data_IF_388282013012
#
_entry.id   IF_388282013012
#
_cell.length_a   1.000
_cell.length_b   1.000
_cell.length_c   1.000
_cell.angle_alpha   90.00
_cell.angle_beta   90.00
_cell.angle_gamma   90.00
#
_symmetry.space_group_name_H-M   'P 1'
#
loop_
_entity.id
_entity.type
_entity.pdbx_description
1 polymer ?
#
# COMPACT_ATOMS: atom_id res chain seq x y z
N UNK A 1 -42.13 -10.10 -34.57
CA UNK A 1 -42.00 -8.62 -34.20
C UNK A 1 -41.08 -8.21 -32.86
N UNK A 2 -42.24 -8.70 -31.94
CA UNK A 2 -41.40 -8.93 -30.49
C UNK A 2 -40.21 -9.29 -29.96
N UNK A 3 -39.68 -10.38 -30.71
CA UNK A 3 -38.64 -11.49 -30.21
C UNK A 3 -37.50 -10.18 -30.81
N UNK A 4 -37.49 -9.44 -31.76
CA UNK A 4 -36.40 -8.88 -32.80
C UNK A 4 -36.45 -7.35 -31.72
N UNK A 5 -37.41 -6.64 -31.27
CA UNK A 5 -36.77 -6.01 -30.57
C UNK A 5 -36.12 -6.17 -29.10
N UNK A 6 -36.58 -7.59 -28.68
CA UNK A 6 -36.23 -7.33 -27.23
C UNK A 6 -34.07 -8.19 -27.96
N UNK A 7 -33.99 -8.19 -28.86
CA UNK A 7 -32.52 -9.11 -29.14
C UNK A 7 -31.88 -7.89 -29.64
N UNK A 8 -32.50 -6.31 -29.95
CA UNK A 8 -31.40 -5.36 -30.14
C UNK A 8 -31.62 -4.60 -28.96
N UNK A 9 -32.67 -4.26 -27.75
CA UNK A 9 -32.54 -4.22 -26.61
C UNK A 9 -31.12 -4.74 -25.78
N UNK A 10 -30.85 -6.08 -26.19
CA UNK A 10 -29.81 -7.13 -25.09
C UNK A 10 -28.83 -6.63 -25.84
N UNK A 11 -28.52 -6.12 -27.17
CA UNK A 11 -26.99 -5.91 -28.12
C UNK A 11 -26.78 -4.53 -27.62
N UNK A 12 -27.62 -3.46 -27.69
CA UNK A 12 -27.38 -2.32 -26.74
C UNK A 12 -26.82 -2.07 -25.57
N UNK A 13 -26.49 -2.93 -24.78
CA UNK A 13 -25.78 -3.26 -23.27
C UNK A 13 -24.62 -3.56 -23.21
N UNK A 14 -24.42 -4.45 -24.84
CA UNK A 14 -23.15 -4.74 -25.25
C UNK A 14 -21.85 -3.76 -25.52
N UNK A 15 -22.18 -2.95 -25.84
CA UNK A 15 -21.14 -1.89 -26.05
C UNK A 15 -21.27 -0.35 -24.89
N UNK A 16 -20.27 -0.79 -24.43
CA UNK A 16 -19.91 0.23 -23.50
C UNK A 16 -19.10 1.00 -24.36
N UNK A 17 -18.94 2.79 -24.79
CA UNK A 17 -18.09 3.32 -25.31
C UNK A 17 -17.25 3.68 -24.80
N UNK A 18 -15.89 2.84 -25.14
CA UNK A 18 -14.57 3.15 -24.66
C UNK A 18 -14.21 4.73 -24.29
N UNK A 19 -14.52 5.28 -23.19
CA UNK A 19 -14.24 6.79 -23.12
C UNK A 19 -12.60 6.62 -23.42
N UNK A 20 -12.43 7.76 -24.52
CA UNK A 20 -10.73 7.67 -24.73
C UNK A 20 -10.48 8.63 -23.44
N UNK A 21 -9.17 7.44 -22.61
CA UNK A 21 -8.49 8.10 -21.82
C UNK A 21 -7.50 9.11 -22.32
N UNK A 22 -7.89 10.21 -22.40
CA UNK A 22 -6.84 11.36 -23.04
C UNK A 22 -6.23 11.56 -21.65
N UNK A 23 -6.36 11.05 -20.38
CA UNK A 23 -5.36 11.33 -19.61
C UNK A 23 -4.00 10.25 -19.69
N UNK A 24 -2.75 10.80 -19.42
CA UNK A 24 -1.62 9.56 -19.41
C UNK A 24 -2.42 8.85 -18.06
N UNK A 25 -1.68 7.24 -18.32
CA UNK A 25 -1.99 6.62 -17.26
C UNK A 25 -1.56 7.29 -15.91
N UNK A 26 -2.37 7.01 -15.33
CA UNK A 26 -1.99 7.88 -13.51
C UNK A 26 -1.35 6.76 -12.57
N UNK A 27 -0.23 7.34 -12.32
CA UNK A 27 0.11 6.31 -11.35
C UNK A 27 -0.31 5.94 -10.26
N UNK A 28 -0.37 4.60 -10.02
CA UNK A 28 -1.48 4.23 -9.42
C UNK A 28 -1.12 4.37 -7.49
N UNK A 29 -0.34 4.66 -7.14
CA UNK A 29 0.29 4.83 -5.97
C UNK A 29 0.37 6.28 -5.72
N UNK A 30 0.33 7.53 -6.39
CA UNK A 30 0.16 8.62 -6.82
C UNK A 30 -1.95 8.53 -6.36
N UNK A 31 -2.16 7.87 -7.70
CA UNK A 31 -3.60 8.11 -7.53
C UNK A 31 -4.75 7.08 -6.00
N UNK A 32 -3.90 6.14 -5.65
CA UNK A 32 -4.23 5.67 -4.18
C UNK A 32 -4.04 6.93 -3.22
N UNK A 33 -3.00 7.41 -2.55
CA UNK A 33 -2.79 8.70 -1.91
C UNK A 33 -3.78 9.55 -2.37
N UNK A 34 -3.84 10.55 -2.99
CA UNK A 34 -5.32 11.54 -3.36
C UNK A 34 -6.03 10.82 -3.20
N UNK A 35 -6.43 9.79 -3.16
CA UNK A 35 -7.57 8.73 -2.74
C UNK A 35 -7.98 8.23 -0.94
N UNK A 36 -7.36 8.98 -0.46
CA UNK A 36 -6.81 8.42 0.68
C UNK A 36 -6.92 7.03 1.38
N UNK A 37 -6.32 6.44 0.31
CA UNK A 37 -6.27 4.64 0.41
C UNK A 37 -5.04 4.02 0.61
N UNK A 38 -3.88 5.13 0.27
CA UNK A 38 -2.80 4.62 0.96
C UNK A 38 -2.37 5.92 1.99
N UNK A 39 -1.66 6.06 2.50
CA UNK A 39 -1.23 7.38 3.13
C UNK A 39 0.57 7.53 2.31
N UNK A 40 0.59 8.61 2.34
CA UNK A 40 1.89 9.83 2.06
C UNK A 40 2.75 9.10 2.41
N UNK A 41 3.69 8.51 1.57
CA UNK A 41 4.96 7.89 2.41
C UNK A 41 5.70 9.33 3.39
N UNK A 42 5.88 10.29 2.17
CA UNK A 42 6.88 11.40 3.48
C UNK A 42 6.06 12.13 4.24
N UNK A 43 4.85 11.78 4.71
CA UNK A 43 4.12 12.49 5.80
C UNK A 43 3.48 11.47 6.73
N UNK A 44 3.86 10.46 7.06
CA UNK A 44 3.54 9.38 7.99
C UNK A 44 4.81 9.41 9.05
N UNK A 45 4.11 9.23 10.06
CA UNK A 45 4.75 9.04 11.01
C UNK A 45 5.22 7.52 10.99
N UNK A 46 6.62 6.81 11.09
CA UNK A 46 6.87 5.46 11.02
C UNK A 46 6.71 5.23 12.52
N UNK A 47 6.10 5.29 13.70
CA UNK A 47 5.91 4.46 14.85
C UNK A 47 4.99 3.18 14.17
N UNK A 48 5.32 1.95 14.27
CA UNK A 48 4.29 1.00 14.66
C UNK A 48 4.93 -0.57 14.52
N UNK A 49 4.17 -1.07 14.40
CA UNK A 49 4.09 -2.59 14.20
C UNK A 49 4.31 -3.34 13.11
N UNK A 50 5.41 -3.49 12.33
CA UNK A 50 5.36 -4.09 10.80
C UNK A 50 5.97 -5.38 11.40
N UNK A 51 5.18 -6.37 10.02
CA UNK A 51 5.42 -7.82 10.20
C UNK A 51 5.08 -8.36 8.48
N UNK A 52 6.44 -9.06 8.37
CA UNK A 52 6.42 -9.70 7.05
C UNK A 52 7.06 -10.87 7.03
N UNK A 53 6.14 -11.88 7.04
CA UNK A 53 6.36 -13.59 7.20
C UNK A 53 6.35 -13.90 8.93
N UNK A 54 7.51 -14.16 9.41
CA UNK A 54 8.17 -14.34 10.62
C UNK A 54 8.99 -13.49 10.53
N UNK A 55 9.19 -12.27 10.39
CA UNK A 55 9.97 -11.16 10.69
C UNK A 55 8.88 -10.40 11.37
N UNK A 56 9.35 -9.50 12.54
CA UNK A 56 8.68 -8.25 13.16
C UNK A 56 9.68 -7.18 13.56
N UNK A 57 9.27 -6.10 13.05
CA UNK A 57 9.92 -4.99 13.24
C UNK A 57 8.82 -4.07 14.58
N UNK A 58 9.20 -3.48 15.13
CA UNK A 58 9.10 -2.52 16.42
C UNK A 58 8.93 -1.31 15.89
N UNK A 59 8.90 -0.19 16.03
CA UNK A 59 8.58 1.33 15.81
C UNK A 59 7.88 2.30 16.78
N UNK A 60 8.91 2.63 17.86
CA UNK A 60 8.48 3.71 18.88
C UNK A 60 8.71 5.51 18.69
N UNK A 61 8.14 5.90 18.67
CA UNK A 61 8.04 7.50 18.92
C UNK A 61 9.57 7.51 20.37
N UNK A 62 10.25 8.74 20.08
CA UNK A 62 10.74 8.87 21.47
C UNK A 62 10.91 10.26 21.21
N UNK A 63 11.41 11.14 22.46
CA UNK A 63 11.74 12.93 22.56
C UNK A 63 12.52 12.84 21.25
N UNK A 64 13.24 12.51 20.54
CA UNK A 64 14.42 12.78 19.40
C UNK A 64 14.38 11.39 18.65
N UNK A 65 13.60 11.36 17.03
CA UNK A 65 13.74 10.60 16.61
C UNK A 65 12.80 9.02 17.33
N UNK A 66 13.50 8.01 16.93
CA UNK A 66 12.83 6.49 17.64
C UNK A 66 13.78 4.99 17.94
N UNK A 67 13.18 4.53 18.56
CA UNK A 67 13.55 3.30 19.34
C UNK A 67 13.45 2.47 18.51
N UNK A 68 14.24 1.51 17.71
CA UNK A 68 13.52 -0.02 16.93
C UNK A 68 13.56 -0.92 17.72
N UNK A 69 12.97 -2.01 17.34
CA UNK A 69 13.52 -3.35 18.00
C UNK A 69 13.30 -4.17 16.33
N UNK A 70 14.14 -5.29 16.10
CA UNK A 70 13.56 -6.12 15.22
C UNK A 70 13.58 -7.53 16.11
N UNK A 71 12.69 -8.59 15.07
CA UNK A 71 12.60 -9.78 15.72
C UNK A 71 12.94 -10.75 14.62
N UNK A 72 13.80 -11.73 14.49
CA UNK A 72 13.34 -12.32 13.27
C UNK A 72 13.54 -13.85 13.88
N UNK A 73 12.29 -14.82 12.83
CA UNK A 73 12.29 -16.33 13.30
C UNK A 73 12.28 -17.27 11.79
N UNK A 74 13.82 -17.74 12.01
CA UNK A 74 14.13 -18.86 10.88
C UNK A 74 13.51 -19.86 10.79
N UNK A 75 12.94 -20.51 12.12
CA UNK A 75 11.82 -21.73 12.19
C UNK A 75 13.03 -22.78 13.10
N UNK A 76 12.51 -23.98 13.28
CA UNK A 76 12.94 -24.76 14.52
C UNK A 76 13.35 -24.19 15.82
N UNK A 77 13.18 -22.80 16.08
CA UNK A 77 13.61 -21.74 17.06
C UNK A 77 14.88 -21.54 17.42
N UNK A 78 15.34 -21.21 16.08
CA UNK A 78 16.09 -20.43 15.60
C UNK A 78 15.85 -18.96 15.62
N UNK A 79 16.09 -17.91 16.33
CA UNK A 79 15.73 -16.10 16.44
C UNK A 79 16.42 -15.67 16.63
N UNK A 80 16.47 -14.83 15.97
CA UNK A 80 17.44 -13.48 15.99
C UNK A 80 16.73 -12.72 16.58
N UNK A 81 17.47 -11.33 17.37
CA UNK A 81 16.63 -10.18 17.81
C UNK A 81 17.60 -8.67 17.71
N UNK A 82 17.11 -7.82 17.62
CA UNK A 82 17.91 -6.75 18.13
C UNK A 82 16.74 -5.48 18.40
N UNK A 83 17.76 -4.31 18.79
CA UNK A 83 17.47 -3.00 19.31
C UNK A 83 18.18 -2.17 18.81
N UNK A 84 17.81 -0.85 18.83
CA UNK A 84 18.57 -0.10 18.82
C UNK A 84 17.58 1.46 18.67
N UNK A 85 18.64 2.73 17.55
CA UNK A 85 17.62 4.16 17.67
C UNK A 85 17.35 3.96 16.16
N UNK A 86 17.11 4.65 15.77
CA UNK A 86 16.29 5.11 13.64
C UNK A 86 16.34 6.39 13.89
N UNK A 87 16.44 7.15 12.98
CA UNK A 87 16.29 8.14 12.27
C UNK A 87 15.98 8.01 10.87
N UNK A 88 15.19 9.29 10.19
CA UNK A 88 14.29 9.31 9.02
C UNK A 88 14.81 10.46 8.13
N UNK A 89 14.88 10.26 6.92
CA UNK A 89 16.04 10.90 6.18
C UNK A 89 15.16 10.85 4.84
N UNK A 90 14.08 11.60 4.28
CA UNK A 90 13.09 11.33 3.09
C UNK A 90 12.40 9.91 3.05
N UNK A 91 12.93 9.09 2.58
CA UNK A 91 12.40 7.66 2.26
C UNK A 91 13.35 6.44 3.00
N UNK A 92 14.21 7.03 3.68
CA UNK A 92 16.10 6.13 3.85
C UNK A 92 15.70 6.34 5.85
N UNK A 93 16.09 4.84 6.37
CA UNK A 93 16.07 4.85 8.00
C UNK A 93 17.29 4.62 8.14
N UNK A 94 17.82 5.33 9.06
CA UNK A 94 19.52 5.01 9.43
C UNK A 94 19.42 4.55 10.83
#
# INVERSE_FOLDING_TARGET
MRALVLLLMLAACSGGQQAAKDQPPQDLEKAAIERGMIRSPGDTEIAGLYARDTDRICIVPTSIGYKIGAFVDYGDGITCSGSGTASRVGETLH
#
